data_IF_212921529485
#
_entry.id   IF_212921529485
#
_cell.length_a   1.000
_cell.length_b   1.000
_cell.length_c   1.000
_cell.angle_alpha   90.00
_cell.angle_beta   90.00
_cell.angle_gamma   90.00
#
_symmetry.space_group_name_H-M   'P 1'
#
loop_
_entity.id
_entity.type
_entity.pdbx_description
1 polymer ?
#
# COMPACT_ATOMS: atom_id res chain seq x y z
N UNK A 1 -12.60 -17.25 -9.64
CA UNK A 1 -10.94 -17.62 -9.56
C UNK A 1 -10.06 -17.91 -10.67
N UNK A 2 -9.21 -17.09 -9.45
CA UNK A 2 -7.79 -16.77 -10.18
C UNK A 2 -6.74 -16.41 -8.92
N UNK A 3 -6.26 -17.29 -8.92
CA UNK A 3 -5.27 -18.16 -7.70
C UNK A 3 -4.54 -16.93 -6.94
N UNK A 4 -4.56 -16.13 -6.66
CA UNK A 4 -3.50 -14.94 -5.76
C UNK A 4 -2.77 -15.68 -4.61
N UNK A 5 -3.16 -16.80 -4.44
CA UNK A 5 -2.82 -17.32 -3.06
C UNK A 5 -1.16 -18.51 -3.01
N UNK A 6 -0.45 -18.44 -4.26
CA UNK A 6 0.61 -18.95 -4.83
C UNK A 6 1.85 -18.31 -4.62
N UNK A 7 2.19 -16.96 -4.14
CA UNK A 7 3.29 -16.54 -3.90
C UNK A 7 3.94 -16.32 -2.75
N UNK A 8 3.96 -17.39 -1.63
CA UNK A 8 4.93 -17.01 -1.12
C UNK A 8 5.03 -18.53 -0.41
N UNK A 9 6.04 -19.34 -0.73
CA UNK A 9 6.54 -20.79 -0.32
C UNK A 9 7.76 -20.03 0.21
N UNK A 10 8.07 -20.27 1.88
CA UNK A 10 9.51 -20.34 2.05
C UNK A 10 10.22 -19.00 2.66
N UNK A 11 9.07 -18.13 3.18
CA UNK A 11 10.12 -17.53 4.39
C UNK A 11 9.26 -18.00 6.25
N UNK A 12 9.05 -18.25 6.82
CA UNK A 12 9.19 -18.90 7.84
C UNK A 12 10.18 -17.93 8.75
N UNK A 13 9.38 -17.31 8.80
CA UNK A 13 9.80 -15.76 10.30
C UNK A 13 9.53 -16.44 11.09
N UNK A 14 10.52 -16.79 12.55
CA UNK A 14 10.27 -17.25 13.67
C UNK A 14 10.44 -16.16 14.94
N UNK A 15 9.10 -15.41 14.09
CA UNK A 15 8.54 -14.53 15.26
C UNK A 15 7.88 -15.24 16.17
N UNK A 16 7.96 -15.20 17.87
CA UNK A 16 6.83 -15.16 18.70
C UNK A 16 5.74 -14.45 18.12
N UNK A 17 4.15 -15.25 18.24
CA UNK A 17 3.10 -14.69 17.97
C UNK A 17 3.10 -13.61 19.09
N UNK A 18 3.09 -12.11 18.47
CA UNK A 18 2.66 -10.83 18.92
C UNK A 18 1.13 -11.31 19.37
N UNK A 19 0.84 -11.13 20.95
CA UNK A 19 -0.17 -11.14 21.06
C UNK A 19 -1.08 -9.92 21.20
N UNK A 20 -1.32 -9.61 19.98
CA UNK A 20 -1.79 -8.24 19.51
C UNK A 20 -3.27 -8.51 20.03
N UNK A 21 -3.39 -7.55 21.20
CA UNK A 21 -4.81 -7.86 21.87
C UNK A 21 -5.66 -6.58 20.81
N UNK A 22 -6.47 -7.51 19.91
CA UNK A 22 -7.39 -6.39 19.52
C UNK A 22 -8.58 -5.85 20.23
N UNK A 23 -8.44 -4.53 20.47
CA UNK A 23 -9.00 -3.66 21.29
C UNK A 23 -10.45 -2.95 20.59
N UNK A 24 -11.39 -2.58 21.42
CA UNK A 24 -12.75 -2.00 20.56
C UNK A 24 -11.69 -0.83 20.30
N UNK A 25 -11.25 0.01 20.53
CA UNK A 25 -10.52 1.07 19.63
C UNK A 25 -9.37 0.68 18.11
N UNK A 26 -9.23 -0.28 18.16
CA UNK A 26 -8.89 -1.38 16.77
C UNK A 26 -9.70 -1.13 16.29
N UNK A 27 -11.55 -1.78 16.32
CA UNK A 27 -12.08 -1.90 15.44
C UNK A 27 -12.89 -0.59 15.36
N UNK A 28 -13.20 -0.13 16.01
CA UNK A 28 -13.26 1.56 15.77
C UNK A 28 -12.53 2.44 14.58
N UNK A 29 -11.65 2.11 14.59
CA UNK A 29 -10.22 2.50 13.67
C UNK A 29 -10.24 1.91 12.42
N UNK A 30 -10.43 0.79 12.68
CA UNK A 30 -10.26 -0.01 11.06
C UNK A 30 -11.81 -0.07 10.17
N UNK A 31 -12.85 0.27 11.31
CA UNK A 31 -14.47 0.27 10.40
C UNK A 31 -13.83 2.28 10.13
N UNK A 32 -13.44 3.12 10.72
CA UNK A 32 -13.57 4.04 9.75
C UNK A 32 -12.40 4.38 8.72
N UNK A 33 -11.18 3.58 8.66
CA UNK A 33 -10.62 3.05 7.47
C UNK A 33 -11.45 2.53 6.32
N UNK A 34 -12.17 1.79 6.47
CA UNK A 34 -12.76 0.91 5.85
C UNK A 34 -13.76 1.87 4.97
N UNK A 35 -14.13 2.72 5.67
CA UNK A 35 -15.45 3.72 5.37
C UNK A 35 -14.73 4.67 4.58
N UNK A 36 -13.75 5.57 5.05
CA UNK A 36 -13.08 5.99 4.44
C UNK A 36 -12.03 5.88 2.70
N UNK A 37 -12.02 4.65 2.91
CA UNK A 37 -11.78 3.96 2.13
C UNK A 37 -12.78 3.53 0.43
N UNK A 38 -13.76 3.30 1.22
CA UNK A 38 -15.20 3.27 -0.01
C UNK A 38 -15.73 4.92 0.25
N UNK A 39 -15.22 5.61 0.77
CA UNK A 39 -15.53 7.24 0.15
C UNK A 39 -14.64 8.15 -0.37
N UNK A 40 -13.64 7.24 -0.49
CA UNK A 40 -12.43 8.05 -1.42
C UNK A 40 -12.51 8.02 -2.69
N UNK A 41 -11.87 8.86 -3.84
CA UNK A 41 -12.77 9.30 -4.96
C UNK A 41 -12.53 7.81 -5.84
N UNK A 42 -13.87 7.19 -6.60
CA UNK A 42 -13.94 6.49 -7.19
C UNK A 42 -12.62 6.50 -8.25
N UNK A 43 -11.66 4.80 -8.24
CA UNK A 43 -10.58 4.97 -9.19
C UNK A 43 -10.91 5.26 -10.65
N UNK A 44 -10.48 5.77 -11.00
CA UNK A 44 -10.44 5.99 -12.59
C UNK A 44 -9.72 4.96 -13.61
N UNK A 45 -10.47 4.68 -14.28
CA UNK A 45 -9.82 3.65 -15.73
C UNK A 45 -8.55 4.30 -16.35
N UNK A 46 -7.25 3.54 -16.26
CA UNK A 46 -6.27 4.17 -16.66
C UNK A 46 -6.59 4.60 -17.99
N UNK A 47 -6.02 5.97 -18.45
CA UNK A 47 -5.52 6.21 -19.99
C UNK A 47 -4.68 6.49 -20.58
N UNK A 48 -4.44 5.39 -21.02
CA UNK A 48 -2.55 4.92 -21.27
C UNK A 48 -1.97 6.02 -22.58
N UNK A 49 -2.74 6.96 -22.97
CA UNK A 49 -2.20 7.93 -23.98
C UNK A 49 -1.81 9.06 -23.33
N UNK A 50 -2.08 9.00 -21.64
CA UNK A 50 -1.54 10.55 -21.12
C UNK A 50 -0.84 10.05 -20.18
N UNK A 51 -0.02 11.10 -19.70
CA UNK A 51 1.32 10.49 -18.63
C UNK A 51 1.06 10.56 -17.51
N UNK A 52 1.34 9.33 -16.47
CA UNK A 52 1.10 8.88 -15.09
C UNK A 52 2.05 9.65 -14.31
N UNK A 53 1.09 10.04 -13.06
CA UNK A 53 2.10 10.79 -12.03
C UNK A 53 2.03 9.64 -10.71
N UNK A 54 3.29 9.03 -10.50
CA UNK A 54 3.57 8.18 -9.44
C UNK A 54 4.14 9.24 -8.12
N UNK A 55 3.36 8.67 -7.10
CA UNK A 55 3.24 9.46 -5.78
C UNK A 55 4.27 8.53 -4.87
N UNK A 56 5.26 8.02 -4.42
CA UNK A 56 5.49 7.31 -3.25
C UNK A 56 5.71 7.74 -1.87
N UNK A 57 5.76 7.09 -0.77
CA UNK A 57 6.34 7.24 0.60
C UNK A 57 6.74 5.83 1.16
N UNK A 58 7.60 5.84 1.69
CA UNK A 58 8.62 4.79 2.28
C UNK A 58 8.42 4.73 3.60
N UNK A 59 8.13 3.84 4.48
CA UNK A 59 8.41 4.25 5.96
C UNK A 59 9.24 2.67 6.50
N UNK A 60 9.54 2.70 7.66
CA UNK A 60 10.63 1.82 8.21
C UNK A 60 10.12 0.07 8.00
N UNK A 61 8.61 0.13 8.07
CA UNK A 61 7.97 -1.11 8.07
C UNK A 61 7.78 -1.49 6.37
N UNK A 62 7.58 -0.10 5.76
CA UNK A 62 6.60 -0.70 4.17
C UNK A 62 6.84 0.76 3.05
N UNK A 63 6.16 0.45 2.02
CA UNK A 63 6.46 1.51 0.95
C UNK A 63 5.02 1.79 0.72
N UNK A 64 4.80 2.43 -0.17
CA UNK A 64 3.74 2.85 -0.54
C UNK A 64 3.83 3.75 -1.51
N UNK A 65 2.49 3.58 -2.70
CA UNK A 65 2.81 4.46 -4.05
C UNK A 65 1.24 4.77 -4.05
N UNK A 66 0.52 5.77 -4.70
CA UNK A 66 -0.39 6.45 -5.45
C UNK A 66 -0.22 6.30 -6.69
N UNK A 67 -0.50 5.62 -7.89
CA UNK A 67 -0.49 6.23 -9.16
C UNK A 67 -1.57 7.16 -9.32
N UNK A 68 -1.58 8.29 -10.20
CA UNK A 68 -2.66 8.66 -10.31
C UNK A 68 -2.25 9.88 -12.26
N UNK A 69 -3.56 10.15 -12.87
CA UNK A 69 -3.52 10.93 -13.72
C UNK A 69 -4.06 11.95 -14.02
N UNK A 70 -3.97 13.36 -14.46
CA UNK A 70 -4.65 14.65 -14.60
C UNK A 70 -5.53 14.54 -15.82
N UNK A 71 -6.58 15.04 -15.64
CA UNK A 71 -7.19 15.27 -16.59
C UNK A 71 -8.08 16.48 -16.07
N UNK A 72 -8.27 17.22 -17.19
CA UNK A 72 -9.45 18.67 -17.43
C UNK A 72 -8.42 19.49 -15.64
N UNK A 73 -7.70 19.41 -15.55
CA UNK A 73 -6.26 19.75 -14.35
C UNK A 73 -6.74 19.43 -13.48
N UNK A 74 -7.62 18.23 -13.12
CA UNK A 74 -7.85 17.40 -11.79
C UNK A 74 -6.67 16.34 -11.66
N UNK A 75 -6.19 16.04 -10.64
CA UNK A 75 -5.69 14.68 -10.24
C UNK A 75 -6.99 13.24 -9.89
N UNK A 76 -6.98 12.62 -10.85
CA UNK A 76 -7.61 10.91 -10.39
C UNK A 76 -6.70 9.64 -10.01
N UNK A 77 -6.94 9.70 -8.81
CA UNK A 77 -6.47 8.34 -8.41
C UNK A 77 -6.84 6.85 -9.37
N UNK A 78 -5.70 6.23 -10.13
CA UNK A 78 -5.70 5.05 -10.91
C UNK A 78 -5.72 3.92 -9.92
N UNK A 79 -4.43 3.76 -8.97
CA UNK A 79 -4.35 2.94 -8.50
C UNK A 79 -3.72 3.10 -7.00
N UNK A 80 -3.52 2.28 -6.01
CA UNK A 80 -2.97 2.20 -4.80
C UNK A 80 -1.95 0.92 -5.15
N UNK A 81 -0.55 1.07 -4.58
CA UNK A 81 0.15 -0.16 -4.32
C UNK A 81 0.64 0.08 -2.76
N UNK A 82 0.62 -1.16 -2.00
CA UNK A 82 1.54 -0.88 -0.79
C UNK A 82 2.11 -2.37 -0.78
N UNK A 83 3.33 -2.26 -0.45
CA UNK A 83 4.08 -3.73 0.11
C UNK A 83 4.94 -3.51 1.59
N UNK A 84 5.14 -4.29 2.52
CA UNK A 84 5.86 -4.57 3.78
C UNK A 84 7.70 -4.33 3.10
N UNK A 85 8.28 -4.15 3.63
CA UNK A 85 9.66 -4.12 3.42
C UNK A 85 10.42 -5.37 3.65
N UNK A 86 11.36 -5.97 3.11
CA UNK A 86 11.38 -7.30 3.63
C UNK A 86 12.62 -7.30 4.65
N UNK A 87 13.32 -7.68 5.70
CA UNK A 87 14.33 -7.43 6.84
C UNK A 87 15.48 -7.20 5.95
N UNK A 88 16.03 -7.18 4.90
CA UNK A 88 17.20 -6.12 4.33
C UNK A 88 16.69 -5.18 3.90
N UNK A 89 15.66 -4.38 3.00
CA UNK A 89 15.39 -3.46 2.70
C UNK A 89 15.30 -2.09 4.04
N UNK A 90 14.60 -3.27 4.76
CA UNK A 90 14.88 -2.33 6.54
C UNK A 90 16.27 -1.87 7.45
N UNK A 91 17.40 -2.06 6.11
CA UNK A 91 18.50 -2.09 6.74
C UNK A 91 18.85 -0.98 6.13
N UNK A 92 18.53 -0.43 4.74
CA UNK A 92 18.72 0.56 3.96
C UNK A 92 18.69 1.93 3.95
N UNK A 93 19.46 3.08 3.68
CA UNK A 93 19.70 4.35 3.96
C UNK A 93 18.05 4.67 3.82
N UNK A 94 17.50 6.24 4.53
CA UNK A 94 16.34 6.40 3.90
C UNK A 94 16.28 7.03 2.49
N UNK A 95 17.13 7.31 1.68
CA UNK A 95 17.43 7.91 0.84
C UNK A 95 16.99 6.19 -0.62
N UNK A 96 17.82 5.08 0.22
CA UNK A 96 17.86 3.69 -1.06
C UNK A 96 16.90 3.61 -0.71
N UNK A 97 15.48 3.42 0.31
CA UNK A 97 13.99 3.15 0.25
C UNK A 97 12.69 3.54 -0.32
N UNK A 98 13.22 5.15 -0.74
CA UNK A 98 12.22 5.88 -2.16
C UNK A 98 12.85 5.03 -3.39
N UNK A 99 13.69 4.85 -3.95
CA UNK A 99 14.21 4.27 -4.59
C UNK A 99 14.01 2.95 -5.31
N UNK A 100 13.57 2.23 -4.49
CA UNK A 100 13.31 1.01 -4.28
C UNK A 100 12.00 -0.05 -5.00
#
# INVERSE_FOLDING_TARGET
MKDYAKIRSHQKSKRPPNNIEWSVECTIAFERLKTALTQAPILRAPNFNEPFILETDACDYGLGAVLTQEYDNKKFVIAYASRTQTTAERNYFPIEKEDV
#
